data_IF_493461744593
#
_entry.id   IF_493461744593
#
_cell.length_a   1.000
_cell.length_b   1.000
_cell.length_c   1.000
_cell.angle_alpha   90.00
_cell.angle_beta   90.00
_cell.angle_gamma   90.00
#
_symmetry.space_group_name_H-M   'P 1'
#
loop_
_entity.id
_entity.type
_entity.pdbx_description
1 polymer ?
2 polymer ?
3 polymer ?
4 non-polymer ?
5 non-polymer ?
6 non-polymer ?
7 non-polymer ?
8 water ?
#
# COMPACT_ATOMS: atom_id res chain seq x y z
N UNK A 1 -15.53 2.22 14.83
CA UNK A 1 -14.54 3.28 15.15
C UNK A 1 -15.13 4.22 16.18
N UNK A 2 -14.25 4.91 16.91
CA UNK A 2 -14.67 5.76 18.04
C UNK A 2 -15.53 6.93 17.62
N UNK A 3 -15.50 7.32 16.34
CA UNK A 3 -16.31 8.44 15.85
C UNK A 3 -17.58 8.00 15.16
N UNK A 4 -17.82 6.69 15.05
CA UNK A 4 -18.94 6.21 14.25
C UNK A 4 -20.31 6.62 14.77
N UNK A 5 -20.43 6.84 16.08
CA UNK A 5 -21.71 7.22 16.63
C UNK A 5 -21.93 8.72 16.66
N UNK A 6 -20.98 9.52 16.21
CA UNK A 6 -21.10 10.96 16.25
C UNK A 6 -21.60 11.51 14.92
N UNK A 7 -22.50 12.48 14.99
CA UNK A 7 -22.99 13.14 13.79
C UNK A 7 -21.87 13.79 13.00
N UNK A 8 -21.97 13.73 11.68
CA UNK A 8 -21.03 14.43 10.82
C UNK A 8 -20.85 15.89 11.22
N UNK A 9 -21.95 16.63 11.42
CA UNK A 9 -21.80 18.04 11.70
C UNK A 9 -21.11 18.28 13.02
N UNK A 10 -21.34 17.39 13.99
CA UNK A 10 -20.68 17.52 15.27
C UNK A 10 -19.19 17.26 15.16
N UNK A 11 -18.80 16.30 14.31
CA UNK A 11 -17.39 16.06 14.07
C UNK A 11 -16.72 17.28 13.48
N UNK A 12 -17.36 17.90 12.48
CA UNK A 12 -16.79 19.10 11.86
C UNK A 12 -16.70 20.24 12.89
N UNK A 13 -17.74 20.42 13.69
CA UNK A 13 -17.72 21.45 14.72
C UNK A 13 -16.59 21.22 15.70
N UNK A 14 -16.40 19.97 16.12
CA UNK A 14 -15.33 19.67 17.06
C UNK A 14 -13.94 19.78 16.43
N UNK A 15 -13.81 19.48 15.14
CA UNK A 15 -12.54 19.73 14.48
C UNK A 15 -12.18 21.20 14.55
N UNK A 16 -13.15 22.09 14.39
CA UNK A 16 -12.90 23.52 14.46
C UNK A 16 -12.52 23.95 15.87
N UNK A 17 -13.18 23.38 16.87
CA UNK A 17 -12.82 23.64 18.26
C UNK A 17 -11.41 23.14 18.57
N UNK A 18 -11.10 21.93 18.08
CA UNK A 18 -9.76 21.39 18.29
C UNK A 18 -8.70 22.29 17.67
N UNK A 19 -8.97 22.83 16.49
CA UNK A 19 -8.03 23.77 15.90
C UNK A 19 -7.83 25.00 16.79
N UNK A 20 -8.91 25.55 17.33
CA UNK A 20 -8.78 26.72 18.20
C UNK A 20 -7.96 26.41 19.43
N UNK A 21 -8.05 25.17 19.92
CA UNK A 21 -7.30 24.72 21.09
C UNK A 21 -5.93 24.17 20.71
N UNK A 22 -5.56 24.23 19.43
CA UNK A 22 -4.29 23.71 18.94
C UNK A 22 -4.09 22.24 19.30
N UNK A 23 -5.18 21.48 19.25
CA UNK A 23 -5.18 20.05 19.53
C UNK A 23 -5.31 19.33 18.19
N UNK A 24 -4.20 19.25 17.47
CA UNK A 24 -4.24 18.81 16.09
C UNK A 24 -4.48 17.31 15.95
N UNK A 25 -4.00 16.51 16.87
CA UNK A 25 -4.32 15.09 16.80
C UNK A 25 -5.83 14.87 16.93
N UNK A 26 -6.46 15.56 17.87
CA UNK A 26 -7.92 15.48 17.99
C UNK A 26 -8.58 15.99 16.70
N UNK A 27 -8.10 17.10 16.19
CA UNK A 27 -8.66 17.68 14.97
C UNK A 27 -8.64 16.68 13.83
N UNK A 28 -7.50 16.00 13.67
CA UNK A 28 -7.35 15.02 12.59
C UNK A 28 -8.29 13.85 12.80
N UNK A 29 -8.44 13.40 14.04
CA UNK A 29 -9.33 12.27 14.31
C UNK A 29 -10.78 12.63 14.02
N UNK A 30 -11.18 13.85 14.36
CA UNK A 30 -12.54 14.29 14.06
C UNK A 30 -12.75 14.36 12.56
N UNK A 31 -11.80 14.94 11.83
CA UNK A 31 -11.95 15.03 10.38
C UNK A 31 -11.92 13.66 9.71
N UNK A 32 -11.13 12.71 10.23
CA UNK A 32 -11.16 11.35 9.72
C UNK A 32 -12.55 10.75 9.89
N UNK A 33 -13.13 10.94 11.07
CA UNK A 33 -14.47 10.46 11.29
C UNK A 33 -15.47 11.09 10.34
N UNK A 34 -15.31 12.37 10.07
CA UNK A 34 -16.19 13.03 9.13
C UNK A 34 -16.05 12.44 7.73
N UNK A 35 -14.81 12.23 7.28
CA UNK A 35 -14.59 11.62 5.97
C UNK A 35 -15.29 10.27 5.89
N UNK A 36 -15.26 9.50 6.95
CA UNK A 36 -15.80 8.14 6.99
C UNK A 36 -17.32 8.11 6.93
N UNK A 37 -18.00 9.26 7.04
CA UNK A 37 -19.43 9.29 6.80
C UNK A 37 -19.77 9.09 5.34
N UNK A 38 -18.78 9.21 4.44
CA UNK A 38 -18.98 8.88 3.06
C UNK A 38 -19.51 9.99 2.18
N UNK A 39 -19.67 11.20 2.70
CA UNK A 39 -20.08 12.33 1.88
C UNK A 39 -18.84 13.09 1.42
N UNK A 40 -18.91 13.69 0.22
CA UNK A 40 -17.85 14.59 -0.21
C UNK A 40 -17.60 15.68 0.82
N UNK A 41 -16.36 16.12 0.89
CA UNK A 41 -15.97 17.29 1.69
C UNK A 41 -16.13 18.57 0.89
N UNK A 42 -16.61 19.60 1.57
CA UNK A 42 -16.65 20.93 0.98
C UNK A 42 -15.22 21.50 0.96
N UNK A 43 -15.06 22.64 0.31
CA UNK A 43 -13.75 23.29 0.27
C UNK A 43 -13.24 23.58 1.68
N UNK A 44 -14.09 24.15 2.54
CA UNK A 44 -13.66 24.45 3.89
C UNK A 44 -13.27 23.17 4.62
N UNK A 45 -14.03 22.10 4.43
CA UNK A 45 -13.73 20.85 5.10
C UNK A 45 -12.44 20.22 4.61
N UNK A 46 -12.16 20.30 3.29
CA UNK A 46 -10.87 19.82 2.80
C UNK A 46 -9.73 20.54 3.46
N UNK A 47 -9.88 21.86 3.62
CA UNK A 47 -8.82 22.61 4.27
C UNK A 47 -8.66 22.21 5.72
N UNK A 48 -9.76 21.92 6.44
CA UNK A 48 -9.63 21.45 7.82
C UNK A 48 -8.87 20.12 7.86
N UNK A 49 -9.22 19.20 6.98
CA UNK A 49 -8.56 17.90 6.95
C UNK A 49 -7.06 18.08 6.73
N UNK A 50 -6.72 18.94 5.78
CA UNK A 50 -5.32 19.16 5.42
C UNK A 50 -4.55 19.82 6.58
N UNK A 51 -5.10 20.87 7.18
CA UNK A 51 -4.42 21.55 8.27
C UNK A 51 -4.18 20.58 9.42
N UNK A 52 -5.18 19.76 9.74
CA UNK A 52 -5.06 18.85 10.86
C UNK A 52 -3.89 17.90 10.68
N UNK A 53 -3.87 17.20 9.56
CA UNK A 53 -2.80 16.21 9.36
C UNK A 53 -1.46 16.88 9.10
N UNK A 54 -1.45 18.07 8.46
CA UNK A 54 -0.19 18.78 8.29
C UNK A 54 0.48 19.02 9.62
N UNK A 55 -0.29 19.43 10.61
CA UNK A 55 0.29 19.75 11.90
C UNK A 55 0.74 18.48 12.62
N UNK A 56 -0.03 17.41 12.52
CA UNK A 56 0.39 16.17 13.16
C UNK A 56 1.69 15.69 12.54
N UNK A 57 1.71 15.49 11.21
CA UNK A 57 2.91 14.97 10.57
C UNK A 57 4.06 15.96 10.66
N UNK A 58 3.76 17.27 10.71
CA UNK A 58 4.81 18.26 10.80
C UNK A 58 5.59 18.13 12.09
N UNK A 59 4.90 17.87 13.19
CA UNK A 59 5.61 17.69 14.44
C UNK A 59 6.44 16.43 14.43
N UNK A 60 5.92 15.36 13.82
CA UNK A 60 6.66 14.11 13.72
C UNK A 60 7.89 14.26 12.84
N UNK A 61 7.75 14.95 11.71
CA UNK A 61 8.88 15.19 10.82
C UNK A 61 9.96 15.99 11.51
N UNK A 62 9.56 17.02 12.25
CA UNK A 62 10.55 17.84 12.92
C UNK A 62 11.29 17.04 13.98
N UNK A 63 10.57 16.21 14.73
CA UNK A 63 11.21 15.36 15.73
C UNK A 63 12.13 14.33 15.07
N UNK A 64 11.67 13.74 13.96
CA UNK A 64 12.49 12.77 13.23
C UNK A 64 13.80 13.39 12.78
N UNK A 65 13.74 14.64 12.29
CA UNK A 65 14.94 15.32 11.84
C UNK A 65 15.91 15.55 12.98
N UNK A 66 15.38 15.96 14.16
CA UNK A 66 16.24 16.17 15.31
C UNK A 66 16.93 14.87 15.68
N UNK A 67 16.17 13.80 15.78
CA UNK A 67 16.73 12.52 16.22
C UNK A 67 17.68 11.95 15.18
N UNK A 68 17.36 12.11 13.89
CA UNK A 68 18.25 11.61 12.84
C UNK A 68 19.58 12.35 12.87
N UNK A 69 19.56 13.64 13.16
CA UNK A 69 20.80 14.40 13.25
C UNK A 69 21.64 13.93 14.43
N UNK A 70 21.00 13.69 15.58
CA UNK A 70 21.74 13.14 16.73
C UNK A 70 22.33 11.78 16.39
N UNK A 71 21.55 10.94 15.72
CA UNK A 71 22.00 9.61 15.32
C UNK A 71 23.18 9.70 14.38
N UNK A 72 23.11 10.57 13.37
CA UNK A 72 24.22 10.68 12.43
C UNK A 72 25.48 11.15 13.15
N UNK A 73 25.34 12.05 14.11
CA UNK A 73 26.53 12.51 14.83
C UNK A 73 27.10 11.39 15.71
N UNK A 74 26.24 10.52 16.22
CA UNK A 74 26.69 9.37 17.00
C UNK A 74 27.25 8.32 16.06
N UNK A 83 25.25 2.78 22.68
CA UNK A 83 24.09 1.94 22.90
C UNK A 83 23.04 2.14 21.82
N UNK A 84 22.03 1.27 21.80
CA UNK A 84 21.02 1.33 20.74
C UNK A 84 19.95 2.41 20.90
N UNK A 85 20.01 3.25 21.94
CA UNK A 85 18.82 4.04 22.32
C UNK A 85 18.46 5.11 21.28
N UNK A 86 19.43 5.82 20.71
CA UNK A 86 19.10 6.85 19.73
C UNK A 86 18.42 6.23 18.52
N UNK A 87 18.99 5.15 18.00
CA UNK A 87 18.37 4.49 16.87
C UNK A 87 16.97 3.99 17.23
N UNK A 88 16.82 3.36 18.40
CA UNK A 88 15.52 2.83 18.79
C UNK A 88 14.47 3.93 18.81
N UNK A 89 14.82 5.07 19.40
CA UNK A 89 13.82 6.12 19.55
C UNK A 89 13.54 6.78 18.19
N UNK A 90 14.57 6.96 17.37
CA UNK A 90 14.33 7.47 16.03
C UNK A 90 13.42 6.53 15.25
N UNK A 91 13.66 5.22 15.39
CA UNK A 91 12.79 4.24 14.73
C UNK A 91 11.36 4.33 15.26
N UNK A 92 11.18 4.58 16.56
CA UNK A 92 9.84 4.68 17.10
C UNK A 92 9.11 5.86 16.47
N UNK A 93 9.75 7.04 16.45
CA UNK A 93 9.14 8.22 15.84
C UNK A 93 8.88 7.98 14.36
N UNK A 94 9.85 7.36 13.67
CA UNK A 94 9.68 7.06 12.25
C UNK A 94 8.44 6.20 12.00
N UNK A 95 8.28 5.14 12.78
CA UNK A 95 7.13 4.25 12.62
C UNK A 95 5.81 4.99 12.85
N UNK A 96 5.77 5.89 13.83
CA UNK A 96 4.55 6.65 14.08
C UNK A 96 4.27 7.60 12.93
N UNK A 97 5.31 8.21 12.38
CA UNK A 97 5.17 9.08 11.22
C UNK A 97 4.61 8.29 10.03
N UNK A 98 5.19 7.12 9.77
CA UNK A 98 4.73 6.29 8.66
C UNK A 98 3.29 5.87 8.87
N UNK A 99 2.92 5.62 10.11
CA UNK A 99 1.54 5.28 10.39
C UNK A 99 0.58 6.39 10.06
N UNK A 100 0.95 7.64 10.36
CA UNK A 100 0.09 8.75 10.03
C UNK A 100 -0.01 8.92 8.52
N UNK A 101 1.12 8.84 7.82
CA UNK A 101 1.07 8.96 6.37
C UNK A 101 0.21 7.86 5.76
N UNK A 102 0.34 6.62 6.26
CA UNK A 102 -0.49 5.52 5.78
C UNK A 102 -1.98 5.77 6.06
N UNK A 103 -2.29 6.37 7.20
CA UNK A 103 -3.68 6.75 7.49
C UNK A 103 -4.21 7.75 6.46
N UNK A 104 -3.43 8.79 6.17
CA UNK A 104 -3.84 9.81 5.22
C UNK A 104 -4.01 9.21 3.82
N UNK A 105 -3.01 8.45 3.38
CA UNK A 105 -3.08 7.82 2.07
C UNK A 105 -4.27 6.88 1.98
N UNK A 106 -4.57 6.17 3.06
CA UNK A 106 -5.74 5.31 3.08
C UNK A 106 -7.03 6.07 2.94
N UNK A 107 -7.16 7.22 3.63
CA UNK A 107 -8.35 8.03 3.50
C UNK A 107 -8.51 8.52 2.07
N UNK A 108 -7.41 8.95 1.47
CA UNK A 108 -7.45 9.43 0.10
C UNK A 108 -7.88 8.32 -0.84
N UNK A 109 -7.28 7.14 -0.71
CA UNK A 109 -7.56 6.06 -1.64
C UNK A 109 -8.96 5.50 -1.43
N UNK A 110 -9.34 5.33 -0.17
CA UNK A 110 -10.61 4.64 0.10
C UNK A 110 -11.83 5.55 0.03
N UNK A 111 -11.68 6.85 0.28
CA UNK A 111 -12.85 7.72 0.40
C UNK A 111 -12.86 8.93 -0.53
N UNK A 112 -11.71 9.55 -0.77
CA UNK A 112 -11.68 10.92 -1.27
C UNK A 112 -11.28 11.05 -2.73
N UNK A 113 -10.34 10.27 -3.23
CA UNK A 113 -9.93 10.37 -4.62
C UNK A 113 -10.97 9.67 -5.48
N UNK A 114 -11.53 10.40 -6.44
CA UNK A 114 -12.53 9.84 -7.31
C UNK A 114 -12.24 10.31 -8.71
N UNK A 115 -12.71 9.52 -9.69
CA UNK A 115 -12.64 9.95 -11.07
C UNK A 115 -13.63 11.09 -11.30
N UNK A 116 -14.77 11.04 -10.61
CA UNK A 116 -15.69 12.14 -10.65
C UNK A 116 -15.14 13.28 -9.81
N UNK A 117 -15.86 14.37 -9.82
CA UNK A 117 -15.47 15.46 -8.99
C UNK A 117 -15.03 16.66 -9.80
N UNK A 118 -15.15 17.79 -9.15
CA UNK A 118 -14.68 19.01 -9.73
C UNK A 118 -13.17 19.03 -9.70
N UNK A 119 -12.62 19.86 -10.58
CA UNK A 119 -11.17 19.93 -10.72
C UNK A 119 -10.53 20.33 -9.41
N UNK A 120 -11.19 21.21 -8.64
CA UNK A 120 -10.63 21.75 -7.41
C UNK A 120 -10.36 20.63 -6.41
N UNK A 121 -11.32 19.74 -6.24
CA UNK A 121 -11.16 18.63 -5.31
C UNK A 121 -10.20 17.60 -5.85
N UNK A 122 -10.32 17.24 -7.13
CA UNK A 122 -9.45 16.18 -7.65
C UNK A 122 -7.99 16.57 -7.55
N UNK A 123 -7.66 17.81 -7.91
CA UNK A 123 -6.27 18.26 -7.82
C UNK A 123 -5.84 18.33 -6.37
N UNK A 124 -6.72 18.85 -5.49
CA UNK A 124 -6.36 18.97 -4.08
C UNK A 124 -5.93 17.64 -3.51
N UNK A 125 -6.73 16.59 -3.75
CA UNK A 125 -6.46 15.28 -3.16
C UNK A 125 -5.27 14.59 -3.81
N UNK A 126 -5.10 14.72 -5.12
CA UNK A 126 -3.95 14.10 -5.77
C UNK A 126 -2.65 14.79 -5.32
N UNK A 127 -2.68 16.12 -5.18
CA UNK A 127 -1.54 16.82 -4.58
C UNK A 127 -1.25 16.27 -3.18
N UNK A 128 -2.28 16.12 -2.36
CA UNK A 128 -2.11 15.60 -1.01
C UNK A 128 -1.49 14.22 -1.04
N UNK A 129 -1.91 13.37 -1.98
CA UNK A 129 -1.32 12.04 -2.08
C UNK A 129 0.16 12.15 -2.40
N UNK A 130 0.51 13.04 -3.33
CA UNK A 130 1.92 13.29 -3.61
C UNK A 130 2.70 13.75 -2.38
N UNK A 131 2.10 14.66 -1.62
CA UNK A 131 2.76 15.19 -0.43
C UNK A 131 3.03 14.08 0.59
N UNK A 132 2.04 13.21 0.87
CA UNK A 132 2.23 12.21 1.90
C UNK A 132 3.15 11.07 1.44
N UNK A 133 3.18 10.74 0.15
CA UNK A 133 4.25 9.87 -0.33
C UNK A 133 5.60 10.56 -0.22
N UNK A 134 5.66 11.87 -0.47
CA UNK A 134 6.92 12.58 -0.27
C UNK A 134 7.39 12.49 1.18
N UNK A 135 6.48 12.62 2.14
CA UNK A 135 6.91 12.51 3.54
C UNK A 135 7.42 11.11 3.84
N UNK A 136 6.80 10.08 3.24
CA UNK A 136 7.33 8.72 3.40
C UNK A 136 8.72 8.62 2.75
N UNK A 137 8.90 9.28 1.62
CA UNK A 137 10.20 9.22 0.94
C UNK A 137 11.30 9.86 1.78
N UNK A 138 10.96 10.89 2.56
CA UNK A 138 11.98 11.56 3.37
C UNK A 138 12.65 10.60 4.35
N UNK A 139 11.94 9.59 4.82
CA UNK A 139 12.47 8.66 5.80
C UNK A 139 12.82 7.30 5.22
N UNK A 140 12.57 7.08 3.93
CA UNK A 140 12.82 5.79 3.30
C UNK A 140 14.26 5.68 2.81
N UNK A 141 14.70 4.45 2.60
CA UNK A 141 16.03 4.19 2.07
C UNK A 141 15.95 3.19 0.92
N UNK A 142 16.99 3.17 0.09
CA UNK A 142 17.18 2.10 -0.88
C UNK A 142 16.07 1.99 -1.92
N UNK A 143 15.77 0.74 -2.30
CA UNK A 143 14.78 0.48 -3.36
C UNK A 143 13.38 0.84 -2.93
N UNK A 144 13.07 0.64 -1.65
CA UNK A 144 11.78 1.09 -1.12
C UNK A 144 11.59 2.57 -1.38
N UNK A 145 12.65 3.36 -1.17
CA UNK A 145 12.60 4.78 -1.47
C UNK A 145 12.27 5.01 -2.94
N UNK A 146 12.85 4.20 -3.84
CA UNK A 146 12.60 4.41 -5.27
C UNK A 146 11.12 4.27 -5.59
N UNK A 147 10.47 3.24 -5.05
CA UNK A 147 9.06 3.00 -5.34
C UNK A 147 8.20 4.12 -4.77
N UNK A 148 8.52 4.54 -3.54
CA UNK A 148 7.76 5.61 -2.90
C UNK A 148 7.89 6.89 -3.71
N UNK A 149 9.12 7.17 -4.18
CA UNK A 149 9.36 8.37 -4.97
C UNK A 149 8.54 8.33 -6.24
N UNK A 150 8.44 7.17 -6.89
CA UNK A 150 7.64 7.10 -8.09
C UNK A 150 6.16 7.28 -7.80
N UNK A 151 5.67 6.77 -6.66
CA UNK A 151 4.27 6.97 -6.26
C UNK A 151 3.97 8.45 -6.07
N UNK A 152 4.87 9.18 -5.42
CA UNK A 152 4.68 10.61 -5.25
C UNK A 152 4.68 11.31 -6.62
N UNK A 153 5.65 10.98 -7.45
CA UNK A 153 5.73 11.58 -8.78
C UNK A 153 4.44 11.35 -9.57
N UNK A 154 3.92 10.11 -9.56
CA UNK A 154 2.73 9.80 -10.34
C UNK A 154 1.53 10.61 -9.87
N UNK A 155 1.37 10.76 -8.55
CA UNK A 155 0.24 11.51 -8.02
C UNK A 155 0.37 12.99 -8.38
N UNK A 156 1.54 13.56 -8.18
CA UNK A 156 1.75 14.95 -8.55
C UNK A 156 1.52 15.15 -10.05
N UNK A 157 2.00 14.23 -10.87
CA UNK A 157 1.88 14.40 -12.32
C UNK A 157 0.42 14.36 -12.76
N UNK A 158 -0.38 13.48 -12.17
CA UNK A 158 -1.80 13.44 -12.52
C UNK A 158 -2.48 14.74 -12.09
N UNK A 159 -2.15 15.25 -10.90
CA UNK A 159 -2.71 16.52 -10.46
C UNK A 159 -2.28 17.65 -11.39
N UNK A 160 -1.03 17.62 -11.84
CA UNK A 160 -0.54 18.68 -12.74
C UNK A 160 -1.31 18.66 -14.04
N UNK A 161 -1.54 17.47 -14.60
CA UNK A 161 -2.22 17.37 -15.89
C UNK A 161 -3.63 17.94 -15.78
N UNK A 162 -4.34 17.59 -14.70
CA UNK A 162 -5.69 18.12 -14.50
C UNK A 162 -5.63 19.63 -14.33
N UNK A 163 -4.71 20.12 -13.49
CA UNK A 163 -4.68 21.54 -13.18
C UNK A 163 -4.42 22.39 -14.43
N UNK A 164 -3.56 21.90 -15.33
CA UNK A 164 -3.24 22.67 -16.53
C UNK A 164 -4.41 22.70 -17.51
N UNK A 165 -5.25 21.67 -17.49
CA UNK A 165 -6.39 21.61 -18.40
C UNK A 165 -7.60 22.37 -17.86
N UNK A 166 -7.81 22.31 -16.55
CA UNK A 166 -9.09 22.69 -15.98
C UNK A 166 -9.06 23.92 -15.09
N UNK A 167 -7.88 24.46 -14.77
CA UNK A 167 -7.77 25.59 -13.88
C UNK A 167 -6.97 26.70 -14.53
N UNK A 168 -7.24 27.96 -14.19
CA UNK A 168 -6.39 29.05 -14.70
C UNK A 168 -5.02 29.03 -14.04
N UNK A 169 -4.02 29.63 -14.69
CA UNK A 169 -2.65 29.57 -14.15
C UNK A 169 -2.47 30.32 -12.84
N UNK A 170 -3.42 31.15 -12.42
CA UNK A 170 -3.38 31.82 -11.13
C UNK A 170 -4.12 31.08 -10.03
N UNK A 171 -4.76 29.96 -10.33
CA UNK A 171 -5.56 29.30 -9.33
C UNK A 171 -4.68 28.91 -8.13
N UNK A 172 -5.05 29.26 -6.89
CA UNK A 172 -4.11 28.99 -5.79
C UNK A 172 -3.81 27.52 -5.58
N UNK A 173 -4.77 26.63 -5.81
CA UNK A 173 -4.51 25.19 -5.66
C UNK A 173 -3.51 24.73 -6.69
N UNK A 174 -3.67 25.16 -7.95
CA UNK A 174 -2.69 24.86 -9.00
C UNK A 174 -1.31 25.38 -8.61
N UNK A 175 -1.25 26.61 -8.08
CA UNK A 175 0.04 27.18 -7.71
C UNK A 175 0.70 26.42 -6.58
N UNK A 176 -0.07 26.03 -5.55
CA UNK A 176 0.50 25.28 -4.44
C UNK A 176 0.95 23.90 -4.86
N UNK A 177 0.25 23.28 -5.79
CA UNK A 177 0.70 22.02 -6.36
C UNK A 177 2.04 22.18 -7.07
N UNK A 178 2.17 23.22 -7.89
CA UNK A 178 3.44 23.44 -8.58
C UNK A 178 4.56 23.70 -7.60
N UNK A 179 4.27 24.46 -6.54
CA UNK A 179 5.27 24.70 -5.50
C UNK A 179 5.75 23.38 -4.90
N UNK A 180 4.83 22.53 -4.48
CA UNK A 180 5.22 21.29 -3.82
C UNK A 180 5.86 20.29 -4.79
N UNK A 181 5.38 20.23 -6.03
CA UNK A 181 6.00 19.33 -7.01
C UNK A 181 7.41 19.79 -7.31
N UNK A 182 7.62 21.09 -7.39
CA UNK A 182 8.98 21.59 -7.61
C UNK A 182 9.86 21.28 -6.40
N UNK A 183 9.33 21.36 -5.17
CA UNK A 183 10.09 20.95 -4.00
C UNK A 183 10.43 19.47 -4.07
N UNK A 184 9.47 18.65 -4.51
CA UNK A 184 9.74 17.24 -4.74
C UNK A 184 10.92 17.06 -5.70
N UNK A 185 10.89 17.74 -6.85
CA UNK A 185 11.99 17.61 -7.79
C UNK A 185 13.32 17.97 -7.15
N UNK A 186 13.35 19.05 -6.39
CA UNK A 186 14.60 19.57 -5.86
C UNK A 186 15.12 18.70 -4.71
N UNK A 187 14.25 18.35 -3.77
CA UNK A 187 14.67 17.75 -2.49
C UNK A 187 14.64 16.24 -2.48
N UNK A 188 13.79 15.62 -3.31
CA UNK A 188 13.56 14.18 -3.26
C UNK A 188 14.12 13.48 -4.49
N UNK A 189 13.81 14.00 -5.67
CA UNK A 189 14.07 13.33 -6.94
C UNK A 189 15.39 13.73 -7.59
N UNK A 190 16.21 14.54 -6.93
CA UNK A 190 17.53 14.85 -7.45
C UNK A 190 17.44 15.50 -8.82
N UNK A 191 16.45 16.37 -9.00
CA UNK A 191 16.21 17.02 -10.28
C UNK A 191 16.06 18.53 -10.09
N UNK A 192 17.13 19.20 -9.64
CA UNK A 192 17.02 20.64 -9.37
C UNK A 192 16.72 21.46 -10.62
N UNK A 193 17.24 21.05 -11.78
CA UNK A 193 16.92 21.81 -12.99
C UNK A 193 15.42 21.77 -13.29
N UNK A 194 14.80 20.60 -13.17
CA UNK A 194 13.35 20.52 -13.37
C UNK A 194 12.61 21.35 -12.34
N UNK A 195 13.07 21.31 -11.08
CA UNK A 195 12.43 22.09 -10.04
C UNK A 195 12.43 23.57 -10.39
N UNK A 196 13.58 24.07 -10.81
CA UNK A 196 13.75 25.47 -11.13
C UNK A 196 12.89 25.85 -12.34
N UNK A 197 12.91 25.02 -13.38
CA UNK A 197 12.09 25.29 -14.55
C UNK A 197 10.61 25.35 -14.19
N UNK A 198 10.14 24.39 -13.40
CA UNK A 198 8.73 24.35 -13.04
C UNK A 198 8.36 25.59 -12.22
N UNK A 199 9.19 25.95 -11.26
CA UNK A 199 8.85 27.12 -10.46
C UNK A 199 8.83 28.38 -11.33
N UNK A 200 9.81 28.53 -12.23
CA UNK A 200 9.90 29.70 -13.09
C UNK A 200 8.70 29.83 -14.01
N UNK A 201 8.40 28.76 -14.77
CA UNK A 201 7.30 28.87 -15.70
C UNK A 201 5.98 29.06 -14.98
N UNK A 202 5.81 28.42 -13.83
CA UNK A 202 4.58 28.59 -13.07
C UNK A 202 4.43 30.04 -12.63
N UNK A 203 5.49 30.60 -12.05
CA UNK A 203 5.46 31.99 -11.62
C UNK A 203 5.16 32.92 -12.79
N UNK A 204 5.84 32.73 -13.90
CA UNK A 204 5.70 33.65 -15.04
C UNK A 204 4.31 33.57 -15.64
N UNK A 205 3.73 32.37 -15.71
CA UNK A 205 2.41 32.21 -16.31
C UNK A 205 1.32 32.76 -15.41
N UNK A 206 1.54 32.72 -14.09
CA UNK A 206 0.61 33.34 -13.16
C UNK A 206 0.72 34.87 -13.21
N UNK A 207 1.96 35.38 -13.21
CA UNK A 207 2.18 36.82 -13.31
C UNK A 207 1.38 37.39 -14.46
N UNK A 208 1.47 36.75 -15.62
CA UNK A 208 0.84 37.28 -16.83
C UNK A 208 -0.67 37.33 -16.76
N UNK A 209 -1.29 36.56 -15.86
CA UNK A 209 -2.74 36.51 -15.75
C UNK A 209 -3.29 37.24 -14.53
N UNK A 210 -2.41 37.83 -13.70
CA UNK A 210 -2.89 38.55 -12.52
C UNK A 210 -3.86 39.66 -12.88
N UNK A 211 -3.74 40.23 -14.08
CA UNK A 211 -4.58 41.37 -14.44
C UNK A 211 -6.05 40.99 -14.51
N UNK A 212 -6.36 39.70 -14.60
CA UNK A 212 -7.75 39.25 -14.64
C UNK A 212 -8.39 39.12 -13.26
N UNK A 213 -7.64 39.30 -12.19
CA UNK A 213 -8.13 38.97 -10.85
C UNK A 213 -8.59 40.18 -10.06
N UNK A 214 -9.59 39.96 -9.21
CA UNK A 214 -10.06 40.92 -8.24
C UNK A 214 -9.00 41.15 -7.17
N UNK A 215 -9.24 42.15 -6.32
CA UNK A 215 -8.31 42.41 -5.22
C UNK A 215 -8.12 41.17 -4.36
N UNK A 216 -9.23 40.49 -4.02
CA UNK A 216 -9.15 39.34 -3.13
C UNK A 216 -8.43 38.17 -3.79
N UNK A 217 -8.79 37.85 -5.04
CA UNK A 217 -8.13 36.76 -5.74
C UNK A 217 -6.67 37.08 -5.97
N UNK A 218 -6.36 38.35 -6.22
CA UNK A 218 -4.97 38.76 -6.42
C UNK A 218 -4.13 38.46 -5.18
N UNK A 219 -4.64 38.78 -3.98
CA UNK A 219 -3.87 38.48 -2.77
C UNK A 219 -3.70 36.98 -2.58
N UNK A 220 -4.74 36.19 -2.84
CA UNK A 220 -4.62 34.73 -2.69
C UNK A 220 -3.57 34.16 -3.63
N UNK A 221 -3.61 34.57 -4.90
CA UNK A 221 -2.66 34.05 -5.87
C UNK A 221 -1.26 34.57 -5.60
N UNK A 222 -1.12 35.88 -5.34
CA UNK A 222 0.23 36.44 -5.20
C UNK A 222 0.93 35.92 -3.96
N UNK A 223 0.20 35.58 -2.89
CA UNK A 223 0.87 35.02 -1.73
C UNK A 223 1.58 33.71 -2.10
N UNK A 224 0.95 32.86 -2.91
CA UNK A 224 1.59 31.59 -3.29
C UNK A 224 2.68 31.85 -4.33
N UNK A 225 2.45 32.79 -5.24
CA UNK A 225 3.52 33.18 -6.16
C UNK A 225 4.76 33.64 -5.42
N UNK A 226 4.59 34.38 -4.32
CA UNK A 226 5.72 34.84 -3.54
C UNK A 226 6.50 33.67 -2.96
N UNK A 227 5.80 32.60 -2.56
CA UNK A 227 6.49 31.42 -2.07
C UNK A 227 7.30 30.75 -3.19
N UNK A 228 6.74 30.69 -4.40
CA UNK A 228 7.48 30.15 -5.52
C UNK A 228 8.73 30.94 -5.74
N UNK A 229 8.60 32.26 -5.73
CA UNK A 229 9.75 33.11 -5.96
C UNK A 229 10.79 32.92 -4.86
N UNK A 230 10.35 32.77 -3.61
CA UNK A 230 11.30 32.56 -2.53
C UNK A 230 12.13 31.32 -2.81
N UNK A 231 11.50 30.25 -3.29
CA UNK A 231 12.25 29.03 -3.56
C UNK A 231 13.16 29.23 -4.76
N UNK A 232 12.65 29.89 -5.81
CA UNK A 232 13.49 30.15 -6.98
C UNK A 232 14.73 30.94 -6.62
N UNK A 233 14.57 31.98 -5.78
CA UNK A 233 15.70 32.82 -5.43
C UNK A 233 16.66 32.12 -4.46
N UNK A 234 16.14 31.20 -3.66
CA UNK A 234 16.99 30.33 -2.84
C UNK A 234 17.84 29.41 -3.73
N UNK A 235 17.22 28.82 -4.74
CA UNK A 235 17.86 27.82 -5.57
C UNK A 235 18.78 28.39 -6.64
N UNK A 236 18.66 29.67 -6.95
CA UNK A 236 19.41 30.28 -8.04
C UNK A 236 20.03 31.58 -7.59
N UNK B 2 15.90 21.97 4.53
CA UNK B 2 15.18 21.68 3.29
C UNK B 2 14.47 22.94 2.76
N UNK B 3 14.26 22.97 1.45
CA UNK B 3 13.42 23.99 0.82
C UNK B 3 12.02 23.95 1.41
N UNK B 4 11.40 25.11 1.71
CA UNK B 4 10.02 25.03 2.23
C UNK B 4 8.90 24.74 1.21
N UNK B 6 4.47 24.31 0.70
CA UNK B 6 3.31 25.14 1.02
C UNK B 6 3.01 25.05 2.51
N UNK B 7 2.86 26.19 3.19
CA UNK B 7 2.67 26.17 4.65
C UNK B 7 1.22 26.03 5.04
N UNK B 8 0.52 25.13 4.38
CA UNK B 8 -0.90 24.95 4.52
C UNK B 8 -1.37 24.19 3.31
N UNK C 1 19.70 -7.23 -5.57
CA UNK C 1 19.77 -7.65 -4.13
C UNK C 1 21.04 -8.42 -3.83
N UNK C 2 21.08 -9.09 -2.66
CA UNK C 2 22.27 -9.83 -2.27
C UNK C 2 22.58 -10.94 -3.25
N UNK C 3 21.58 -11.40 -4.02
CA UNK C 3 21.79 -12.46 -4.98
C UNK C 3 22.08 -11.95 -6.38
N UNK C 4 22.19 -10.63 -6.55
CA UNK C 4 22.34 -10.05 -7.87
C UNK C 4 23.55 -10.53 -8.65
N UNK C 5 24.62 -10.91 -7.96
CA UNK C 5 25.82 -11.34 -8.67
C UNK C 5 25.87 -12.82 -9.01
N UNK C 6 24.86 -13.60 -8.61
CA UNK C 6 24.86 -15.03 -8.87
C UNK C 6 24.02 -15.36 -10.09
N UNK C 7 24.54 -16.26 -10.93
CA UNK C 7 23.80 -16.75 -12.09
C UNK C 7 22.44 -17.30 -11.68
N UNK C 8 21.45 -17.07 -12.54
CA UNK C 8 20.11 -17.63 -12.30
C UNK C 8 20.16 -19.14 -12.09
N UNK C 9 20.88 -19.86 -12.96
CA UNK C 9 20.87 -21.31 -12.86
C UNK C 9 21.52 -21.77 -11.56
N UNK C 10 22.53 -21.04 -11.09
CA UNK C 10 23.17 -21.34 -9.81
C UNK C 10 22.21 -21.11 -8.65
N UNK C 11 21.40 -20.06 -8.74
CA UNK C 11 20.42 -19.81 -7.68
C UNK C 11 19.39 -20.93 -7.60
N UNK C 12 18.89 -21.40 -8.76
CA UNK C 12 17.95 -22.53 -8.76
C UNK C 12 18.59 -23.77 -8.19
N UNK C 13 19.84 -24.06 -8.58
CA UNK C 13 20.53 -25.23 -8.06
C UNK C 13 20.68 -25.14 -6.54
N UNK C 14 21.06 -23.96 -6.03
CA UNK C 14 21.22 -23.79 -4.58
C UNK C 14 19.88 -23.79 -3.84
N UNK C 15 18.80 -23.31 -4.46
CA UNK C 15 17.49 -23.46 -3.84
C UNK C 15 17.15 -24.93 -3.61
N UNK C 16 17.47 -25.79 -4.59
CA UNK C 16 17.20 -27.21 -4.44
C UNK C 16 18.08 -27.84 -3.36
N UNK C 17 19.36 -27.43 -3.29
CA UNK C 17 20.23 -27.88 -2.20
C UNK C 17 19.69 -27.45 -0.85
N UNK C 18 19.25 -26.20 -0.75
CA UNK C 18 18.72 -25.69 0.51
C UNK C 18 17.50 -26.50 0.93
N UNK C 19 16.65 -26.85 -0.03
CA UNK C 19 15.50 -27.68 0.31
C UNK C 19 15.94 -29.03 0.86
N UNK C 20 16.94 -29.66 0.24
CA UNK C 20 17.43 -30.93 0.75
C UNK C 20 17.96 -30.80 2.18
N UNK C 21 18.59 -29.68 2.48
CA UNK C 21 19.17 -29.40 3.78
C UNK C 21 18.15 -28.83 4.77
N UNK C 22 16.90 -28.67 4.35
CA UNK C 22 15.84 -28.09 5.17
C UNK C 22 16.19 -26.68 5.64
N UNK C 23 16.86 -25.94 4.77
CA UNK C 23 17.26 -24.56 5.03
C UNK C 23 16.33 -23.64 4.25
N UNK C 24 15.10 -23.46 4.77
CA UNK C 24 14.06 -22.83 3.97
C UNK C 24 14.25 -21.32 3.84
N UNK C 25 14.83 -20.66 4.83
CA UNK C 25 15.14 -19.24 4.63
C UNK C 25 16.14 -19.06 3.50
N UNK C 26 17.16 -19.92 3.44
CA UNK C 26 18.09 -19.85 2.33
C UNK C 26 17.38 -20.15 1.01
N UNK C 27 16.54 -21.18 1.01
CA UNK C 27 15.82 -21.57 -0.19
C UNK C 27 15.01 -20.39 -0.73
N UNK C 28 14.31 -19.69 0.17
CA UNK C 28 13.50 -18.54 -0.23
C UNK C 28 14.37 -17.42 -0.78
N UNK C 29 15.51 -17.15 -0.14
CA UNK C 29 16.39 -16.09 -0.61
C UNK C 29 16.95 -16.42 -1.99
N UNK C 30 17.31 -17.68 -2.23
CA UNK C 30 17.79 -18.06 -3.55
C UNK C 30 16.69 -17.90 -4.60
N UNK C 31 15.47 -18.32 -4.26
CA UNK C 31 14.37 -18.19 -5.20
C UNK C 31 14.00 -16.72 -5.45
N UNK C 32 14.05 -15.88 -4.41
CA UNK C 32 13.87 -14.44 -4.62
C UNK C 32 14.90 -13.92 -5.61
N UNK C 33 16.17 -14.30 -5.43
CA UNK C 33 17.19 -13.87 -6.35
C UNK C 33 16.91 -14.33 -7.76
N UNK C 34 16.42 -15.56 -7.91
CA UNK C 34 16.09 -16.05 -9.24
C UNK C 34 14.94 -15.26 -9.86
N UNK C 35 13.89 -14.98 -9.09
CA UNK C 35 12.77 -14.16 -9.60
C UNK C 35 13.29 -12.80 -10.06
N UNK C 36 14.15 -12.18 -9.26
CA UNK C 36 14.65 -10.85 -9.55
C UNK C 36 15.50 -10.78 -10.81
N UNK C 37 15.90 -11.92 -11.39
CA UNK C 37 16.55 -11.89 -12.69
C UNK C 37 15.63 -11.38 -13.79
N UNK C 38 14.33 -11.44 -13.57
CA UNK C 38 13.38 -10.87 -14.50
C UNK C 38 12.80 -11.83 -15.51
N UNK C 39 13.22 -13.08 -15.52
CA UNK C 39 12.68 -14.06 -16.44
C UNK C 39 11.50 -14.81 -15.82
N UNK C 40 10.62 -15.33 -16.67
CA UNK C 40 9.50 -16.12 -16.18
C UNK C 40 10.03 -17.35 -15.45
N UNK C 41 9.15 -17.93 -14.64
CA UNK C 41 9.44 -19.15 -13.91
C UNK C 41 8.74 -20.31 -14.59
N UNK C 42 9.42 -21.45 -14.66
CA UNK C 42 8.77 -22.68 -15.08
C UNK C 42 7.84 -23.17 -13.96
N UNK C 43 7.04 -24.19 -14.26
CA UNK C 43 6.17 -24.76 -13.23
C UNK C 43 6.98 -25.25 -12.04
N UNK C 44 8.07 -25.97 -12.31
CA UNK C 44 8.89 -26.48 -11.22
C UNK C 44 9.43 -25.33 -10.38
N UNK C 45 9.82 -24.23 -11.04
CA UNK C 45 10.40 -23.12 -10.31
C UNK C 45 9.36 -22.37 -9.47
N UNK C 46 8.16 -22.16 -10.04
CA UNK C 46 7.05 -21.58 -9.30
C UNK C 46 6.78 -22.38 -8.03
N UNK C 47 6.77 -23.70 -8.16
CA UNK C 47 6.54 -24.55 -7.01
C UNK C 47 7.66 -24.40 -5.98
N UNK C 48 8.92 -24.31 -6.43
CA UNK C 48 10.03 -24.07 -5.50
C UNK C 48 9.84 -22.77 -4.73
N UNK C 49 9.47 -21.71 -5.44
CA UNK C 49 9.23 -20.42 -4.79
C UNK C 49 8.15 -20.54 -3.73
N UNK C 50 7.04 -21.19 -4.08
CA UNK C 50 5.91 -21.31 -3.17
C UNK C 50 6.27 -22.16 -1.96
N UNK C 51 6.96 -23.28 -2.16
CA UNK C 51 7.34 -24.15 -1.04
C UNK C 51 8.27 -23.40 -0.10
N UNK C 52 9.24 -22.67 -0.66
CA UNK C 52 10.22 -22.01 0.19
C UNK C 52 9.55 -21.00 1.10
N UNK C 53 8.77 -20.08 0.52
CA UNK C 53 8.12 -19.06 1.34
C UNK C 53 7.03 -19.63 2.23
N UNK C 54 6.35 -20.70 1.81
CA UNK C 54 5.35 -21.25 2.68
C UNK C 54 5.97 -21.79 3.94
N UNK C 55 7.16 -22.41 3.81
CA UNK C 55 7.83 -22.94 4.99
C UNK C 55 8.28 -21.80 5.91
N UNK C 56 8.81 -20.73 5.33
CA UNK C 56 9.21 -19.58 6.14
C UNK C 56 8.01 -18.94 6.84
N UNK C 57 6.98 -18.55 6.07
CA UNK C 57 5.86 -17.86 6.69
C UNK C 57 5.10 -18.79 7.61
N UNK C 58 5.07 -20.07 7.27
CA UNK C 58 4.34 -21.03 8.08
C UNK C 58 4.93 -21.13 9.47
N UNK C 59 6.26 -21.11 9.55
CA UNK C 59 6.90 -21.12 10.85
C UNK C 59 6.61 -19.87 11.64
N UNK C 60 6.60 -18.72 10.96
CA UNK C 60 6.29 -17.47 11.64
C UNK C 60 4.84 -17.42 12.10
N UNK C 61 3.92 -17.89 11.25
CA UNK C 61 2.50 -17.94 11.65
C UNK C 61 2.31 -18.84 12.86
N UNK C 62 2.96 -20.00 12.88
CA UNK C 62 2.82 -20.91 14.02
C UNK C 62 3.36 -20.27 15.28
N UNK C 63 4.49 -19.59 15.18
CA UNK C 63 5.06 -18.91 16.34
C UNK C 63 4.16 -17.76 16.80
N UNK C 64 3.62 -17.00 15.84
CA UNK C 64 2.70 -15.92 16.18
C UNK C 64 1.48 -16.45 16.91
N UNK C 65 0.95 -17.59 16.45
CA UNK C 65 -0.22 -18.18 17.12
C UNK C 65 0.12 -18.63 18.54
N UNK C 66 1.30 -19.21 18.74
CA UNK C 66 1.70 -19.61 20.09
C UNK C 66 1.75 -18.40 21.01
N UNK C 67 2.40 -17.34 20.53
CA UNK C 67 2.58 -16.14 21.34
C UNK C 67 1.27 -15.41 21.57
N UNK C 68 0.41 -15.37 20.55
CA UNK C 68 -0.89 -14.74 20.71
C UNK C 68 -1.73 -15.49 21.75
N UNK C 69 -1.62 -16.81 21.79
CA UNK C 69 -2.37 -17.59 22.77
C UNK C 69 -1.87 -17.30 24.17
N UNK C 70 -0.56 -17.21 24.36
CA UNK C 70 -0.01 -16.86 25.67
C UNK C 70 -0.45 -15.46 26.07
N UNK C 71 -0.41 -14.53 25.12
CA UNK C 71 -0.79 -13.14 25.38
C UNK C 71 -2.25 -13.06 25.82
N UNK C 72 -3.13 -13.76 25.11
CA UNK C 72 -4.55 -13.68 25.45
C UNK C 72 -4.81 -14.26 26.82
N UNK C 73 -4.10 -15.32 27.20
CA UNK C 73 -4.25 -15.85 28.56
C UNK C 73 -3.71 -14.88 29.59
N UNK C 74 -2.61 -14.21 29.29
CA UNK C 74 -2.02 -13.27 30.23
C UNK C 74 -2.98 -12.10 30.45
N UNK C 83 3.58 -8.20 32.53
CA UNK C 83 4.38 -7.18 31.90
C UNK C 83 4.16 -7.09 30.40
N UNK C 84 4.89 -6.19 29.74
CA UNK C 84 4.73 -5.98 28.31
C UNK C 84 5.46 -7.00 27.45
N UNK C 85 6.24 -7.91 28.04
CA UNK C 85 7.16 -8.72 27.25
C UNK C 85 6.45 -9.63 26.23
N UNK C 86 5.34 -10.27 26.61
CA UNK C 86 4.67 -11.18 25.67
C UNK C 86 4.18 -10.39 24.47
N UNK C 87 3.52 -9.24 24.72
CA UNK C 87 3.09 -8.40 23.62
C UNK C 87 4.26 -7.95 22.77
N UNK C 88 5.36 -7.51 23.40
CA UNK C 88 6.50 -7.03 22.62
C UNK C 88 7.04 -8.14 21.72
N UNK C 89 7.17 -9.35 22.26
CA UNK C 89 7.76 -10.43 21.46
C UNK C 89 6.79 -10.89 20.37
N UNK C 90 5.50 -10.95 20.67
CA UNK C 90 4.51 -11.19 19.64
C UNK C 90 4.60 -10.15 18.53
N UNK C 91 4.79 -8.87 18.90
CA UNK C 91 4.91 -7.81 17.90
C UNK C 91 6.18 -7.98 17.07
N UNK C 92 7.27 -8.46 17.69
CA UNK C 92 8.50 -8.68 16.95
C UNK C 92 8.29 -9.76 15.89
N UNK C 93 7.67 -10.87 16.29
CA UNK C 93 7.41 -11.94 15.33
C UNK C 93 6.46 -11.43 14.24
N UNK C 94 5.44 -10.69 14.67
CA UNK C 94 4.47 -10.13 13.73
C UNK C 94 5.15 -9.27 12.66
N UNK C 95 6.04 -8.36 13.09
CA UNK C 95 6.75 -7.51 12.14
C UNK C 95 7.59 -8.32 11.16
N UNK C 96 8.23 -9.40 11.63
CA UNK C 96 8.99 -10.26 10.74
C UNK C 96 8.10 -10.96 9.72
N UNK C 97 6.97 -11.49 10.19
CA UNK C 97 6.01 -12.12 9.30
C UNK C 97 5.51 -11.13 8.27
N UNK C 98 5.22 -9.89 8.70
CA UNK C 98 4.74 -8.89 7.75
C UNK C 98 5.81 -8.58 6.71
N UNK C 99 7.08 -8.57 7.14
CA UNK C 99 8.17 -8.33 6.21
C UNK C 99 8.26 -9.41 5.15
N UNK C 100 8.11 -10.68 5.54
CA UNK C 100 8.16 -11.76 4.56
C UNK C 100 6.99 -11.66 3.60
N UNK C 101 5.80 -11.38 4.11
CA UNK C 101 4.65 -11.24 3.21
C UNK C 101 4.85 -10.07 2.26
N UNK C 102 5.36 -8.94 2.75
CA UNK C 102 5.61 -7.81 1.86
C UNK C 102 6.65 -8.18 0.80
N UNK C 103 7.66 -8.96 1.16
CA UNK C 103 8.63 -9.44 0.17
C UNK C 103 7.96 -10.27 -0.93
N UNK C 104 7.14 -11.24 -0.53
CA UNK C 104 6.48 -12.09 -1.53
C UNK C 104 5.55 -11.26 -2.41
N UNK C 105 4.74 -10.39 -1.78
CA UNK C 105 3.84 -9.56 -2.55
C UNK C 105 4.61 -8.67 -3.51
N UNK C 106 5.78 -8.21 -3.08
CA UNK C 106 6.60 -7.39 -3.97
C UNK C 106 7.12 -8.14 -5.19
N UNK C 107 7.49 -9.40 -5.02
CA UNK C 107 7.87 -10.24 -6.16
C UNK C 107 6.70 -10.47 -7.11
N UNK C 108 5.50 -10.70 -6.57
CA UNK C 108 4.34 -10.91 -7.41
C UNK C 108 3.95 -9.64 -8.17
N UNK C 109 4.04 -8.48 -7.54
CA UNK C 109 3.74 -7.21 -8.19
C UNK C 109 4.85 -6.73 -9.12
N UNK C 110 6.10 -7.18 -8.88
CA UNK C 110 7.27 -6.71 -9.61
C UNK C 110 8.14 -7.90 -9.99
N UNK C 111 7.78 -8.68 -11.01
CA UNK C 111 6.66 -8.44 -11.93
C UNK C 111 6.05 -9.78 -12.34
N UNK C 112 5.98 -10.74 -11.41
CA UNK C 112 5.58 -12.09 -11.82
C UNK C 112 4.18 -12.13 -12.44
N UNK C 113 3.21 -11.46 -11.83
CA UNK C 113 1.84 -11.55 -12.31
C UNK C 113 1.75 -11.01 -13.73
N UNK C 114 2.30 -9.82 -13.97
CA UNK C 114 2.10 -9.18 -15.27
C UNK C 114 2.90 -9.86 -16.36
N UNK C 115 3.97 -10.57 -16.01
CA UNK C 115 4.77 -11.27 -17.00
C UNK C 115 4.39 -12.72 -17.18
N UNK C 116 3.44 -13.23 -16.39
CA UNK C 116 3.03 -14.62 -16.54
C UNK C 116 2.51 -14.87 -17.95
N UNK C 117 3.02 -15.90 -18.59
CA UNK C 117 2.82 -16.14 -20.00
C UNK C 117 1.66 -17.05 -20.36
N UNK C 118 0.99 -17.60 -19.37
CA UNK C 118 -0.15 -18.47 -19.61
C UNK C 118 -1.12 -18.29 -18.45
N UNK C 119 -2.36 -18.74 -18.66
CA UNK C 119 -3.41 -18.51 -17.67
C UNK C 119 -3.13 -19.25 -16.38
N UNK C 120 -2.58 -20.46 -16.47
CA UNK C 120 -2.33 -21.25 -15.28
C UNK C 120 -1.33 -20.56 -14.36
N UNK C 121 -0.24 -20.04 -14.92
CA UNK C 121 0.74 -19.34 -14.09
C UNK C 121 0.17 -18.04 -13.57
N UNK C 122 -0.66 -17.34 -14.36
CA UNK C 122 -1.24 -16.10 -13.86
C UNK C 122 -2.18 -16.36 -12.70
N UNK C 123 -2.98 -17.43 -12.80
CA UNK C 123 -3.87 -17.80 -11.69
C UNK C 123 -3.05 -18.24 -10.48
N UNK C 124 -1.95 -18.98 -10.71
CA UNK C 124 -1.11 -19.41 -9.59
C UNK C 124 -0.61 -18.20 -8.82
N UNK C 125 -0.18 -17.17 -9.54
CA UNK C 125 0.41 -16.01 -8.88
C UNK C 125 -0.64 -15.11 -8.24
N UNK C 126 -1.80 -14.91 -8.89
CA UNK C 126 -2.87 -14.12 -8.29
C UNK C 126 -3.43 -14.81 -7.05
N UNK C 127 -3.54 -16.14 -7.08
CA UNK C 127 -3.88 -16.89 -5.88
C UNK C 127 -2.86 -16.64 -4.78
N UNK C 128 -1.58 -16.74 -5.11
CA UNK C 128 -0.53 -16.50 -4.13
C UNK C 128 -0.62 -15.10 -3.55
N UNK C 129 -0.95 -14.10 -4.38
CA UNK C 129 -1.17 -12.74 -3.88
C UNK C 129 -2.31 -12.70 -2.88
N UNK C 130 -3.41 -13.34 -3.22
CA UNK C 130 -4.50 -13.44 -2.26
C UNK C 130 -4.07 -14.09 -0.96
N UNK C 131 -3.30 -15.18 -1.07
CA UNK C 131 -2.85 -15.93 0.11
C UNK C 131 -1.99 -15.06 1.01
N UNK C 132 -1.04 -14.31 0.44
CA UNK C 132 -0.14 -13.54 1.29
C UNK C 132 -0.81 -12.30 1.87
N UNK C 133 -1.76 -11.69 1.17
CA UNK C 133 -2.60 -10.69 1.82
C UNK C 133 -3.44 -11.33 2.93
N UNK C 134 -3.89 -12.57 2.72
CA UNK C 134 -4.64 -13.27 3.77
C UNK C 134 -3.77 -13.49 5.01
N UNK C 135 -2.50 -13.86 4.82
CA UNK C 135 -1.60 -14.01 5.98
C UNK C 135 -1.43 -12.67 6.70
N UNK C 136 -1.30 -11.58 5.95
CA UNK C 136 -1.26 -10.27 6.57
C UNK C 136 -2.54 -10.00 7.34
N UNK C 137 -3.68 -10.37 6.76
CA UNK C 137 -4.95 -10.08 7.41
C UNK C 137 -5.09 -10.78 8.76
N UNK C 138 -4.46 -11.93 8.91
CA UNK C 138 -4.57 -12.69 10.15
C UNK C 138 -3.99 -11.91 11.32
N UNK C 139 -3.02 -11.03 11.06
CA UNK C 139 -2.35 -10.30 12.13
C UNK C 139 -2.63 -8.80 12.08
N UNK C 140 -3.39 -8.33 11.09
CA UNK C 140 -3.66 -6.92 10.94
C UNK C 140 -4.82 -6.50 11.85
N UNK C 141 -4.91 -5.19 12.06
CA UNK C 141 -6.01 -4.62 12.83
C UNK C 141 -6.53 -3.36 12.13
N UNK C 142 -7.74 -2.99 12.53
CA UNK C 142 -8.31 -1.68 12.16
C UNK C 142 -8.39 -1.42 10.67
N UNK C 143 -8.10 -0.17 10.30
CA UNK C 143 -8.25 0.23 8.90
C UNK C 143 -7.27 -0.50 7.99
N UNK C 144 -6.07 -0.79 8.48
CA UNK C 144 -5.11 -1.54 7.68
C UNK C 144 -5.67 -2.91 7.34
N UNK C 145 -6.27 -3.59 8.33
CA UNK C 145 -6.89 -4.88 8.06
C UNK C 145 -7.96 -4.76 6.99
N UNK C 146 -8.79 -3.72 7.04
CA UNK C 146 -9.85 -3.60 6.03
C UNK C 146 -9.26 -3.45 4.64
N UNK C 147 -8.21 -2.63 4.50
CA UNK C 147 -7.57 -2.50 3.19
C UNK C 147 -6.98 -3.83 2.73
N UNK C 148 -6.32 -4.55 3.65
CA UNK C 148 -5.70 -5.81 3.30
C UNK C 148 -6.74 -6.82 2.84
N UNK C 149 -7.87 -6.86 3.55
CA UNK C 149 -8.95 -7.77 3.19
C UNK C 149 -9.46 -7.47 1.78
N UNK C 150 -9.65 -6.20 1.46
CA UNK C 150 -10.08 -5.84 0.11
C UNK C 150 -9.04 -6.21 -0.93
N UNK C 151 -7.75 -6.04 -0.62
CA UNK C 151 -6.71 -6.44 -1.55
C UNK C 151 -6.70 -7.94 -1.78
N UNK C 152 -6.86 -8.72 -0.72
CA UNK C 152 -6.92 -10.18 -0.87
C UNK C 152 -8.08 -10.57 -1.76
N UNK C 153 -9.26 -10.02 -1.47
CA UNK C 153 -10.44 -10.39 -2.23
C UNK C 153 -10.26 -10.06 -3.70
N UNK C 154 -9.68 -8.90 -4.00
CA UNK C 154 -9.51 -8.47 -5.39
C UNK C 154 -8.58 -9.41 -6.16
N UNK C 155 -7.50 -9.85 -5.51
CA UNK C 155 -6.56 -10.76 -6.16
C UNK C 155 -7.21 -12.11 -6.39
N UNK C 156 -7.88 -12.63 -5.36
CA UNK C 156 -8.56 -13.91 -5.51
C UNK C 156 -9.63 -13.85 -6.59
N UNK C 157 -10.39 -12.75 -6.63
CA UNK C 157 -11.46 -12.66 -7.60
C UNK C 157 -10.92 -12.57 -9.01
N UNK C 158 -9.82 -11.85 -9.22
CA UNK C 158 -9.21 -11.83 -10.54
C UNK C 158 -8.77 -13.22 -10.95
N UNK C 159 -8.16 -13.97 -10.02
CA UNK C 159 -7.77 -15.34 -10.29
C UNK C 159 -8.97 -16.19 -10.65
N UNK C 160 -10.09 -15.99 -9.94
CA UNK C 160 -11.30 -16.76 -10.22
C UNK C 160 -11.81 -16.49 -11.62
N UNK C 161 -11.82 -15.22 -12.02
CA UNK C 161 -12.35 -14.86 -13.34
C UNK C 161 -11.54 -15.54 -14.44
N UNK C 162 -10.21 -15.54 -14.31
CA UNK C 162 -9.34 -16.17 -15.31
C UNK C 162 -9.55 -17.68 -15.32
N UNK C 163 -9.61 -18.30 -14.14
CA UNK C 163 -9.71 -19.75 -14.07
C UNK C 163 -11.04 -20.25 -14.64
N UNK C 164 -12.10 -19.46 -14.50
CA UNK C 164 -13.39 -19.88 -15.07
C UNK C 164 -13.36 -19.78 -16.60
N UNK C 165 -12.64 -18.80 -17.13
CA UNK C 165 -12.58 -18.67 -18.59
C UNK C 165 -11.62 -19.66 -19.22
N UNK C 166 -10.52 -20.01 -18.55
CA UNK C 166 -9.39 -20.63 -19.22
C UNK C 166 -9.05 -22.04 -18.75
N UNK C 167 -9.59 -22.49 -17.63
CA UNK C 167 -9.20 -23.77 -17.07
C UNK C 167 -10.42 -24.63 -16.83
N UNK C 168 -10.31 -25.95 -17.01
CA UNK C 168 -11.45 -26.83 -16.73
C UNK C 168 -11.75 -26.86 -15.25
N UNK C 169 -12.99 -27.17 -14.88
CA UNK C 169 -13.37 -27.12 -13.46
C UNK C 169 -12.68 -28.15 -12.56
N UNK C 170 -12.04 -29.18 -13.10
CA UNK C 170 -11.28 -30.15 -12.30
C UNK C 170 -9.82 -29.79 -12.19
N UNK C 171 -9.38 -28.73 -12.87
CA UNK C 171 -7.98 -28.36 -12.86
C UNK C 171 -7.51 -28.14 -11.42
N UNK C 172 -6.42 -28.78 -10.98
CA UNK C 172 -6.03 -28.66 -9.57
C UNK C 172 -5.70 -27.25 -9.12
N UNK C 173 -5.10 -26.43 -9.98
CA UNK C 173 -4.81 -25.05 -9.57
C UNK C 173 -6.10 -24.27 -9.35
N UNK C 174 -7.07 -24.45 -10.25
CA UNK C 174 -8.37 -23.83 -10.08
C UNK C 174 -9.04 -24.30 -8.80
N UNK C 175 -8.98 -25.61 -8.52
CA UNK C 175 -9.60 -26.13 -7.31
C UNK C 175 -8.91 -25.55 -6.08
N UNK C 176 -7.58 -25.48 -6.07
CA UNK C 176 -6.88 -24.97 -4.91
C UNK C 176 -7.14 -23.50 -4.67
N UNK C 177 -7.25 -22.71 -5.74
CA UNK C 177 -7.69 -21.33 -5.63
C UNK C 177 -9.04 -21.22 -4.94
N UNK C 178 -10.01 -21.99 -5.41
CA UNK C 178 -11.35 -21.93 -4.82
C UNK C 178 -11.31 -22.35 -3.35
N UNK C 179 -10.50 -23.37 -3.03
CA UNK C 179 -10.32 -23.77 -1.64
C UNK C 179 -9.82 -22.62 -0.79
N UNK C 180 -8.75 -21.95 -1.22
CA UNK C 180 -8.17 -20.89 -0.41
C UNK C 180 -9.05 -19.65 -0.38
N UNK C 181 -9.74 -19.33 -1.47
CA UNK C 181 -10.64 -18.18 -1.49
C UNK C 181 -11.82 -18.43 -0.56
N UNK C 182 -12.32 -19.65 -0.52
CA UNK C 182 -13.41 -19.96 0.38
C UNK C 182 -12.95 -19.91 1.84
N UNK C 183 -11.71 -20.33 2.12
CA UNK C 183 -11.15 -20.15 3.46
C UNK C 183 -11.07 -18.67 3.82
N UNK C 184 -10.63 -17.86 2.87
CA UNK C 184 -10.61 -16.41 3.08
C UNK C 184 -12.00 -15.90 3.46
N UNK C 185 -13.03 -16.26 2.70
CA UNK C 185 -14.37 -15.79 3.02
C UNK C 185 -14.77 -16.17 4.44
N UNK C 186 -14.49 -17.40 4.85
CA UNK C 186 -14.95 -17.89 6.14
C UNK C 186 -14.13 -17.35 7.30
N UNK C 187 -12.81 -17.43 7.20
CA UNK C 187 -11.93 -17.17 8.32
C UNK C 187 -11.55 -15.71 8.45
N UNK C 188 -11.55 -14.98 7.35
CA UNK C 188 -11.06 -13.60 7.32
C UNK C 188 -12.18 -12.60 7.14
N UNK C 189 -13.00 -12.79 6.12
CA UNK C 189 -13.98 -11.80 5.70
C UNK C 189 -15.32 -11.95 6.40
N UNK C 190 -15.44 -12.89 7.34
CA UNK C 190 -16.69 -13.13 8.06
C UNK C 190 -17.88 -13.25 7.11
N UNK C 191 -17.66 -14.04 6.06
CA UNK C 191 -18.65 -14.26 5.01
C UNK C 191 -18.84 -15.77 4.84
N UNK C 192 -19.40 -16.44 5.85
CA UNK C 192 -19.56 -17.90 5.72
C UNK C 192 -20.48 -18.33 4.58
N UNK C 193 -21.51 -17.55 4.26
CA UNK C 193 -22.37 -17.93 3.16
C UNK C 193 -21.64 -17.86 1.83
N UNK C 194 -20.77 -16.87 1.65
CA UNK C 194 -19.96 -16.84 0.44
C UNK C 194 -18.99 -18.01 0.40
N UNK C 195 -18.40 -18.35 1.55
CA UNK C 195 -17.47 -19.47 1.61
C UNK C 195 -18.15 -20.77 1.21
N UNK C 196 -19.32 -21.04 1.80
CA UNK C 196 -20.05 -22.26 1.51
C UNK C 196 -20.48 -22.30 0.05
N UNK C 197 -21.05 -21.19 -0.45
CA UNK C 197 -21.50 -21.16 -1.84
C UNK C 197 -20.35 -21.46 -2.79
N UNK C 198 -19.21 -20.82 -2.58
CA UNK C 198 -18.05 -21.03 -3.46
C UNK C 198 -17.56 -22.49 -3.38
N UNK C 199 -17.40 -23.01 -2.16
CA UNK C 199 -16.91 -24.38 -2.05
C UNK C 199 -17.87 -25.37 -2.70
N UNK C 200 -19.16 -25.15 -2.48
CA UNK C 200 -20.19 -26.06 -3.01
C UNK C 200 -20.21 -26.03 -4.54
N UNK C 201 -20.27 -24.83 -5.12
CA UNK C 201 -20.29 -24.72 -6.58
C UNK C 201 -19.06 -25.36 -7.17
N UNK C 202 -17.89 -25.12 -6.57
CA UNK C 202 -16.65 -25.67 -7.07
C UNK C 202 -16.68 -27.18 -7.00
N UNK C 203 -17.17 -27.72 -5.89
CA UNK C 203 -17.23 -29.18 -5.71
C UNK C 203 -18.13 -29.82 -6.76
N UNK C 204 -19.32 -29.25 -6.97
CA UNK C 204 -20.28 -29.82 -7.92
C UNK C 204 -19.78 -29.73 -9.35
N UNK C 205 -19.19 -28.60 -9.73
CA UNK C 205 -18.73 -28.42 -11.10
C UNK C 205 -17.55 -29.34 -11.41
N UNK C 206 -16.70 -29.62 -10.43
CA UNK C 206 -15.64 -30.61 -10.63
C UNK C 206 -16.22 -32.02 -10.68
N UNK C 207 -17.18 -32.33 -9.81
CA UNK C 207 -17.73 -33.68 -9.77
C UNK C 207 -18.29 -34.08 -11.13
N UNK C 208 -18.96 -33.14 -11.81
CA UNK C 208 -19.56 -33.43 -13.10
C UNK C 208 -18.56 -33.99 -14.10
N UNK C 209 -17.28 -33.61 -14.00
CA UNK C 209 -16.29 -33.98 -15.00
C UNK C 209 -15.33 -35.06 -14.52
N UNK C 210 -15.49 -35.59 -13.29
CA UNK C 210 -14.53 -36.56 -12.77
C UNK C 210 -14.39 -37.78 -13.68
N UNK C 211 -15.47 -38.18 -14.36
CA UNK C 211 -15.44 -39.39 -15.17
C UNK C 211 -14.62 -39.24 -16.44
N UNK C 212 -14.26 -38.01 -16.80
CA UNK C 212 -13.47 -37.76 -18.00
C UNK C 212 -11.98 -37.82 -17.72
N UNK C 213 -11.56 -37.93 -16.46
CA UNK C 213 -10.17 -37.85 -16.05
C UNK C 213 -9.50 -39.22 -16.00
N UNK C 214 -8.18 -39.20 -16.12
CA UNK C 214 -7.38 -40.40 -15.92
C UNK C 214 -7.32 -40.75 -14.44
N UNK C 215 -6.66 -41.88 -14.15
CA UNK C 215 -6.49 -42.33 -12.77
C UNK C 215 -5.76 -41.29 -11.93
N UNK C 216 -4.68 -40.72 -12.49
CA UNK C 216 -3.88 -39.77 -11.73
C UNK C 216 -4.64 -38.47 -11.51
N UNK C 217 -5.22 -37.92 -12.57
CA UNK C 217 -5.99 -36.68 -12.44
C UNK C 217 -7.17 -36.87 -11.50
N UNK C 218 -7.86 -38.00 -11.59
CA UNK C 218 -8.95 -38.29 -10.66
C UNK C 218 -8.48 -38.20 -9.21
N UNK C 219 -7.33 -38.80 -8.91
CA UNK C 219 -6.77 -38.72 -7.57
C UNK C 219 -6.45 -37.27 -7.19
N UNK C 220 -5.74 -36.57 -8.08
CA UNK C 220 -5.41 -35.16 -7.82
C UNK C 220 -6.68 -34.38 -7.51
N UNK C 221 -7.71 -34.51 -8.36
CA UNK C 221 -8.87 -33.65 -8.22
C UNK C 221 -9.71 -34.04 -7.01
N UNK C 222 -9.89 -35.34 -6.76
CA UNK C 222 -10.70 -35.71 -5.60
C UNK C 222 -9.97 -35.41 -4.30
N UNK C 223 -8.63 -35.38 -4.33
CA UNK C 223 -7.86 -34.98 -3.16
C UNK C 223 -8.25 -33.57 -2.72
N UNK C 224 -8.25 -32.63 -3.66
CA UNK C 224 -8.60 -31.26 -3.31
C UNK C 224 -10.10 -31.13 -3.09
N UNK C 225 -10.91 -31.92 -3.82
CA UNK C 225 -12.33 -31.93 -3.53
C UNK C 225 -12.58 -32.35 -2.09
N UNK C 226 -11.78 -33.30 -1.60
CA UNK C 226 -11.95 -33.75 -0.23
C UNK C 226 -11.58 -32.66 0.75
N UNK C 227 -10.59 -31.82 0.40
CA UNK C 227 -10.25 -30.67 1.23
C UNK C 227 -11.39 -29.66 1.26
N UNK C 228 -12.09 -29.44 0.15
CA UNK C 228 -13.31 -28.62 0.15
C UNK C 228 -14.39 -29.22 1.03
N UNK C 229 -14.54 -30.54 0.97
CA UNK C 229 -15.57 -31.21 1.75
C UNK C 229 -15.31 -31.07 3.24
N UNK C 230 -14.05 -31.23 3.66
CA UNK C 230 -13.73 -31.09 5.08
C UNK C 230 -14.14 -29.71 5.57
N UNK C 231 -13.85 -28.69 4.77
CA UNK C 231 -14.22 -27.35 5.18
C UNK C 231 -15.73 -27.19 5.21
N UNK C 232 -16.44 -27.70 4.20
CA UNK C 232 -17.90 -27.63 4.21
C UNK C 232 -18.49 -28.32 5.44
N UNK C 233 -17.95 -29.49 5.81
CA UNK C 233 -18.44 -30.20 6.99
C UNK C 233 -18.23 -29.36 8.25
N UNK C 234 -17.03 -28.80 8.39
CA UNK C 234 -16.80 -27.90 9.52
C UNK C 234 -17.75 -26.73 9.46
N UNK C 235 -18.05 -26.24 8.26
CA UNK C 235 -18.87 -25.07 8.08
C UNK C 235 -20.37 -25.36 8.01
N UNK C 236 -20.78 -26.59 7.69
CA UNK C 236 -22.20 -26.92 7.47
C UNK C 236 -22.68 -28.08 8.33
N UNK D 1 -9.82 -23.13 9.83
CA UNK D 1 -10.03 -24.01 8.68
C UNK D 1 -8.74 -24.13 7.86
N UNK D 2 -8.38 -25.35 7.44
CA UNK D 2 -7.14 -25.44 6.66
C UNK D 2 -7.24 -25.06 5.18
N UNK D 4 -4.89 -24.91 1.36
CA UNK D 4 -4.20 -25.90 0.56
C UNK D 4 -2.84 -26.18 1.22
N UNK D 5 -2.50 -27.45 1.40
CA UNK D 5 -1.27 -27.82 2.12
C UNK D 5 -0.06 -27.94 1.20
N UNK D 6 0.13 -26.93 0.37
CA UNK D 6 1.23 -26.84 -0.56
C UNK D 6 0.83 -25.85 -1.62
#
# INVERSE_FOLDING_TARGET
>A
GAMGSMERASLIQKAKLAEQAERYEDMAAFMKGAVEKGEELSCEERNLLSVAYKNVVGGQRAAWRVLSSIEQKSNEEGSEEKGPEVREYREKVETELQGVCDTVLGLLDSHLIKEAGDAESRVFYLKMKGDYYRYLAEVATGDDKKRIIDSARSAYQEAMDISKKEMPPTNPIRLGLALNFSVFHYEIANSPEEAISLAKTTFDEAMADLHTLSEDSYKDSTLIMQLLRDNLTLWT
>B
XRTPXLPG
>C
GAMGSMERASLIQKAKLAEQAERYEDMAAFMKGAVEKGEELSCEERNLLSVAYKNVVGGQRAAWRVLSSIEQKSNEEGSEEKGPEVREYREKVETELQGVCDTVLGLLDSHLIKEAGDAESRVFYLKMKGDYYRYLAEVATGDDKKRIIDSARSAYQEAMDISKKEMPPTNPIRLGLALNFSVFHYEIANSPEEAISLAKTTFDEAMADLHTLSEDSYKDSTLIMQLLRDNLTLWT
>D
TPXLPG
#
